data_IF_360719487180
#
_entry.id   IF_360719487180
#
_cell.length_a   1.000
_cell.length_b   1.000
_cell.length_c   1.000
_cell.angle_alpha   90.00
_cell.angle_beta   90.00
_cell.angle_gamma   90.00
#
_symmetry.space_group_name_H-M   'P 1'
#
loop_
_entity.id
_entity.type
_entity.pdbx_description
1 polymer ?
#
# COMPACT_ATOMS: atom_id res chain seq x y z
N UNK A 1 27.45 30.25 15.10
CA UNK A 1 27.32 29.40 14.04
C UNK A 1 25.63 28.10 14.70
N UNK A 2 25.15 28.84 15.84
CA UNK A 2 24.51 28.18 16.13
C UNK A 2 22.72 28.84 16.19
N UNK A 3 22.22 29.76 15.54
CA UNK A 3 21.60 30.41 15.44
C UNK A 3 20.56 30.07 14.55
N UNK A 4 20.97 29.69 13.06
CA UNK A 4 20.58 29.31 11.79
C UNK A 4 20.14 28.21 11.74
N UNK A 5 20.30 27.48 13.26
CA UNK A 5 19.47 26.03 13.10
C UNK A 5 18.50 25.93 14.05
N UNK A 6 18.24 26.96 14.92
CA UNK A 6 16.89 26.71 15.39
C UNK A 6 15.45 27.50 14.74
N UNK A 7 15.69 28.17 13.97
CA UNK A 7 14.95 29.02 13.05
C UNK A 7 14.42 27.69 11.73
N UNK A 8 15.14 26.55 11.73
CA UNK A 8 14.44 25.93 11.31
C UNK A 8 13.64 24.72 11.47
N UNK A 9 14.07 24.23 12.74
CA UNK A 9 13.11 23.40 13.45
C UNK A 9 11.80 24.17 14.24
N UNK A 10 11.62 25.71 13.70
CA UNK A 10 10.28 26.28 14.57
C UNK A 10 9.21 26.49 12.85
N UNK A 11 10.34 26.76 11.93
CA UNK A 11 9.46 26.90 10.62
C UNK A 11 8.95 25.13 10.08
N UNK A 12 9.50 24.13 10.61
CA UNK A 12 9.09 23.13 9.85
C UNK A 12 7.58 22.52 11.08
N UNK A 13 8.00 23.08 12.04
CA UNK A 13 6.41 22.62 12.90
C UNK A 13 5.83 23.23 12.24
N UNK A 14 5.31 24.64 11.88
CA UNK A 14 4.43 25.56 11.20
C UNK A 14 3.78 24.25 10.06
N UNK A 15 4.75 23.85 9.50
CA UNK A 15 4.58 23.25 8.00
C UNK A 15 3.70 21.65 8.11
N UNK A 16 3.84 21.14 9.00
CA UNK A 16 3.73 19.99 8.72
C UNK A 16 2.14 20.06 9.99
N UNK A 17 1.96 21.10 10.82
CA UNK A 17 0.24 20.98 11.81
C UNK A 17 -0.61 21.24 10.48
N UNK A 18 -0.35 22.14 9.27
CA UNK A 18 -1.30 22.32 8.71
C UNK A 18 -1.61 21.02 7.62
N UNK A 19 -0.93 20.86 7.21
CA UNK A 19 -0.83 19.66 6.41
C UNK A 19 -1.56 18.77 6.65
N UNK A 20 -1.41 18.19 8.22
CA UNK A 20 -1.67 16.82 8.99
C UNK A 20 -3.19 17.10 9.16
N UNK A 21 -3.89 18.78 9.73
CA UNK A 21 -4.68 18.74 10.11
C UNK A 21 -6.16 18.83 9.41
N UNK A 22 -5.90 19.17 7.93
CA UNK A 22 -6.20 19.31 6.85
C UNK A 22 -6.74 17.80 6.46
N UNK A 23 -5.68 17.07 6.27
CA UNK A 23 -5.63 15.53 6.23
C UNK A 23 -6.61 14.74 7.45
N UNK A 24 -6.45 15.06 8.64
CA UNK A 24 -7.11 14.77 9.98
C UNK A 24 -8.74 15.05 9.74
N UNK A 25 -9.20 16.27 9.01
CA UNK A 25 -10.14 16.55 9.27
C UNK A 25 -10.98 15.74 8.13
N UNK A 26 -10.58 15.34 7.34
CA UNK A 26 -10.91 14.61 6.42
C UNK A 26 -11.18 13.06 6.79
N UNK A 27 -10.23 12.60 7.26
CA UNK A 27 -10.19 11.48 7.80
C UNK A 27 -11.10 11.05 9.12
N UNK A 28 -11.78 12.45 10.00
CA UNK A 28 -12.35 12.45 11.10
C UNK A 28 -14.09 11.78 10.36
N UNK A 29 -14.05 12.72 8.82
CA UNK A 29 -15.19 13.04 8.47
C UNK A 29 -15.43 11.52 7.97
N UNK A 30 -14.24 10.63 7.16
CA UNK A 30 -14.86 9.74 6.61
C UNK A 30 -15.16 8.00 7.85
N UNK A 31 -14.39 8.74 8.74
CA UNK A 31 -14.57 7.78 10.10
C UNK A 31 -16.07 7.81 10.17
N UNK A 32 -16.53 9.35 10.46
CA UNK A 32 -18.05 9.29 10.55
C UNK A 32 -18.55 8.38 10.13
N UNK A 33 -18.25 8.91 8.96
CA UNK A 33 -19.45 8.20 7.29
C UNK A 33 -19.40 6.62 7.33
N UNK A 34 -18.19 6.26 7.88
CA UNK A 34 -18.31 4.86 8.14
C UNK A 34 -18.48 4.29 9.51
N UNK A 35 -18.59 5.05 10.53
CA UNK A 35 -19.75 4.63 11.54
C UNK A 35 -21.25 4.62 11.27
N UNK A 36 -21.28 5.41 10.60
CA UNK A 36 -23.02 6.00 10.45
C UNK A 36 -23.15 4.35 9.90
N UNK A 37 -22.36 4.10 8.50
CA UNK A 37 -23.16 2.89 7.80
C UNK A 37 -22.76 1.65 8.42
N UNK A 38 -22.08 1.31 9.30
CA UNK A 38 -21.90 0.23 10.24
C UNK A 38 -22.82 0.00 11.43
N UNK A 39 -23.39 1.62 11.87
CA UNK A 39 -24.58 1.29 12.64
C UNK A 39 -25.92 1.46 11.91
N UNK A 40 -26.37 1.67 10.51
CA UNK A 40 -27.37 1.35 9.80
C UNK A 40 -27.35 0.03 9.22
N UNK A 41 -26.06 -0.72 9.20
CA UNK A 41 -26.21 -2.41 8.89
C UNK A 41 -26.55 -3.07 10.33
N UNK A 42 -25.74 -2.12 10.73
CA UNK A 42 -26.72 -3.59 12.20
C UNK A 42 -27.75 -3.36 12.55
N UNK A 43 -28.78 -2.27 12.22
CA UNK A 43 -29.84 -2.13 12.15
C UNK A 43 -30.72 -3.20 12.01
N UNK A 44 -29.72 -2.92 10.61
CA UNK A 44 -30.68 -3.78 9.71
C UNK A 44 -30.50 -5.34 9.56
N UNK A 45 -28.64 -5.45 10.18
CA UNK A 45 -28.75 -6.93 10.35
C UNK A 45 -28.49 -7.56 11.48
N UNK A 46 -29.01 -6.89 12.50
CA UNK A 46 -29.24 -7.81 13.99
C UNK A 46 -29.78 -9.10 14.01
N UNK A 47 -30.96 -9.42 13.31
CA UNK A 47 -31.26 -10.74 13.26
C UNK A 47 -30.63 -11.56 12.47
N UNK A 48 -30.89 -12.67 13.27
CA UNK A 48 -29.51 -14.51 12.05
C UNK A 48 -30.73 -14.68 12.19
N UNK A 49 -31.28 -15.50 11.03
CA UNK A 49 -32.32 -16.62 10.89
C UNK A 49 -32.04 -18.06 10.96
N UNK A 50 -31.70 -18.41 12.29
CA UNK A 50 -31.27 -20.42 11.84
C UNK A 50 -32.52 -20.97 11.55
N UNK A 51 -32.62 -21.93 9.99
CA UNK A 51 -33.17 -23.26 10.42
C UNK A 51 -33.18 -23.81 10.85
N UNK A 52 -33.62 -24.61 12.25
CA UNK A 52 -33.82 -25.74 12.89
C UNK A 52 -34.69 -26.53 12.18
N UNK A 53 -34.08 -27.91 11.89
CA UNK A 53 -34.43 -29.40 12.24
C UNK A 53 -34.94 -29.54 13.11
N UNK A 54 -36.40 -29.57 13.41
CA UNK A 54 -35.94 -30.64 15.32
C UNK A 54 -37.10 -31.61 14.68
N UNK A 55 -37.04 -32.32 15.63
CA UNK A 55 -37.45 -34.10 15.36
C UNK A 55 -38.19 -34.31 16.34
N UNK A 56 -39.51 -34.41 16.68
CA UNK A 56 -40.25 -34.40 17.64
C UNK A 56 -40.96 -36.05 17.79
N UNK A 57 -41.33 -36.33 18.84
CA UNK A 57 -42.97 -37.80 18.68
C UNK A 57 -43.55 -37.30 19.57
N UNK A 58 -44.65 -37.73 19.41
CA UNK A 58 -45.84 -37.57 20.33
C UNK A 58 -45.92 -38.69 21.27
N UNK A 59 -46.36 -38.78 22.27
CA UNK A 59 -46.34 -39.97 23.51
C UNK A 59 -46.77 -40.92 22.85
N UNK A 60 -48.07 -40.86 21.98
CA UNK A 60 -48.95 -41.73 21.50
C UNK A 60 -48.88 -41.95 19.75
N UNK A 61 -47.40 -42.05 19.21
CA UNK A 61 -47.74 -42.60 18.18
C UNK A 61 -46.91 -43.45 18.03
N UNK A 62 -47.57 -44.48 16.86
CA UNK A 62 -47.09 -45.90 16.48
C UNK A 62 -45.28 -46.32 16.17
N UNK A 63 -44.91 -45.01 16.32
CA UNK A 63 -43.17 -45.10 15.70
C UNK A 63 -42.91 -44.99 17.35
N UNK A 64 -43.45 -44.57 17.85
CA UNK A 64 -42.33 -44.42 19.47
C UNK A 64 -42.12 -45.64 19.74
N UNK A 65 -40.78 -46.78 20.01
CA UNK A 65 -40.50 -47.43 20.80
C UNK A 65 -39.44 -47.25 21.78
N UNK A 66 -40.42 -47.51 23.26
CA UNK A 66 -39.39 -47.31 24.54
C UNK A 66 -38.62 -48.27 24.55
N UNK A 67 -37.21 -48.04 25.13
CA UNK A 67 -36.35 -48.70 25.03
C UNK A 67 -36.12 -49.29 26.86
N UNK A 68 -36.66 -50.51 27.50
CA UNK A 68 -36.32 -50.48 29.03
C UNK A 68 -35.12 -51.33 29.26
N UNK A 69 -33.94 -50.21 29.05
CA UNK A 69 -32.80 -50.83 29.43
C UNK A 69 -32.63 -51.69 31.09
N UNK A 70 -33.07 -52.37 31.65
CA UNK A 70 -33.20 -53.10 33.01
C UNK A 70 -31.37 -53.20 32.49
N UNK A 71 -30.42 -51.95 33.29
CA UNK A 71 -29.23 -52.12 34.40
C UNK A 71 -30.22 -52.21 35.68
N UNK A 72 -29.90 -53.75 35.76
CA UNK A 72 -30.40 -53.99 37.51
C UNK A 72 -30.29 -53.20 38.73
N UNK A 73 -29.96 -52.03 39.39
CA UNK A 73 -28.79 -51.59 40.01
C UNK A 73 -29.58 -50.31 40.53
N UNK A 74 -30.44 -49.24 39.55
CA UNK A 74 -30.67 -48.28 40.00
C UNK A 74 -32.35 -48.21 39.91
N UNK A 75 -32.83 -47.96 41.08
CA UNK A 75 -34.60 -48.00 41.67
C UNK A 75 -35.39 -46.70 41.02
N UNK A 76 -34.77 -45.72 39.91
CA UNK A 76 -35.26 -44.91 39.11
C UNK A 76 -34.98 -45.07 37.65
N UNK A 77 -36.17 -45.75 37.06
CA UNK A 77 -36.25 -46.71 35.86
C UNK A 77 -36.74 -45.42 34.92
N UNK A 78 -35.03 -44.91 34.31
CA UNK A 78 -35.39 -43.63 33.26
C UNK A 78 -35.78 -44.47 31.67
N UNK A 79 -37.14 -44.30 31.30
CA UNK A 79 -37.53 -44.83 30.11
C UNK A 79 -36.96 -43.99 28.82
N UNK A 80 -35.85 -44.15 28.06
CA UNK A 80 -36.06 -43.35 26.73
C UNK A 80 -36.67 -43.83 25.77
N UNK A 81 -37.26 -43.08 25.16
CA UNK A 81 -38.06 -42.94 23.74
C UNK A 81 -36.98 -42.72 22.83
N UNK A 82 -36.78 -43.76 21.97
CA UNK A 82 -36.42 -43.56 20.66
C UNK A 82 -37.02 -43.33 19.08
N UNK A 83 -37.06 -42.75 18.22
CA UNK A 83 -37.63 -43.17 16.96
C UNK A 83 -36.66 -44.50 16.01
N UNK A 84 -37.66 -45.58 15.67
CA UNK A 84 -37.25 -46.85 15.06
C UNK A 84 -36.67 -46.38 13.45
N UNK A 85 -37.55 -45.54 12.89
CA UNK A 85 -37.69 -44.71 11.23
C UNK A 85 -37.14 -43.71 11.40
N UNK A 86 -36.74 -43.03 10.04
CA UNK A 86 -36.66 -41.53 9.41
C UNK A 86 -37.69 -40.89 9.31
N UNK A 87 -38.59 -41.20 9.12
CA UNK A 87 -40.39 -41.35 8.42
C UNK A 87 -41.11 -40.94 9.74
N UNK A 88 -40.56 -42.30 10.61
CA UNK A 88 -42.03 -41.85 11.88
C UNK A 88 -42.27 -40.70 12.90
N UNK A 89 -40.78 -39.98 12.55
CA UNK A 89 -40.77 -38.61 13.45
C UNK A 89 -40.63 -37.69 12.72
N UNK A 90 -42.30 -36.68 13.07
CA UNK A 90 -42.34 -35.76 11.98
C UNK A 90 -41.50 -34.82 12.12
N UNK A 91 -40.98 -34.48 10.78
CA UNK A 91 -39.87 -33.38 10.84
C UNK A 91 -40.66 -32.05 10.47
N UNK A 92 -40.00 -30.75 11.69
CA UNK A 92 -40.58 -29.96 12.21
C UNK A 92 -39.39 -28.99 11.83
N UNK A 93 -39.81 -27.57 11.21
CA UNK A 93 -39.25 -26.64 10.37
C UNK A 93 -39.65 -25.84 11.85
N UNK A 94 -38.22 -24.99 12.24
CA UNK A 94 -38.59 -23.70 13.09
C UNK A 94 -37.57 -23.14 12.94
N UNK A 95 -37.53 -21.75 12.71
CA UNK A 95 -36.86 -20.90 12.82
C UNK A 95 -36.59 -20.10 13.93
N UNK A 96 -35.36 -20.77 13.77
CA UNK A 96 -34.58 -19.72 15.70
C UNK A 96 -34.34 -18.32 15.47
N UNK A 97 -34.65 -17.44 15.45
CA UNK A 97 -34.12 -15.77 15.61
C UNK A 97 -33.27 -15.66 17.05
N UNK A 98 -32.16 -15.10 16.49
CA UNK A 98 -30.89 -15.25 17.47
C UNK A 98 -30.45 -13.57 16.97
N UNK A 99 -30.42 -13.15 18.59
CA UNK A 99 -30.34 -11.45 18.16
C UNK A 99 -28.52 -11.74 18.26
N UNK A 100 -27.65 -10.89 17.47
CA UNK A 100 -26.61 -11.14 17.48
C UNK A 100 -25.98 -9.62 18.27
N UNK A 101 -24.72 -10.10 19.35
CA UNK A 101 -24.27 -9.09 20.21
C UNK A 101 -23.60 -8.11 19.10
N UNK A 102 -23.41 -7.11 19.57
CA UNK A 102 -22.91 -5.93 18.95
C UNK A 102 -21.06 -6.12 19.03
N UNK A 103 -20.46 -6.68 19.41
CA UNK A 103 -19.08 -7.66 19.60
C UNK A 103 -18.60 -8.38 18.44
N UNK A 104 -19.82 -8.83 18.20
CA UNK A 104 -19.51 -10.17 17.03
C UNK A 104 -20.11 -9.63 16.22
N UNK A 105 -21.21 -8.98 15.57
CA UNK A 105 -21.20 -8.15 14.76
C UNK A 105 -19.86 -7.49 13.87
N UNK A 106 -19.33 -6.43 14.83
CA UNK A 106 -18.27 -5.51 14.53
C UNK A 106 -16.95 -6.60 13.76
N UNK A 107 -16.63 -7.95 14.82
CA UNK A 107 -15.46 -8.83 14.70
C UNK A 107 -16.00 -9.49 13.14
N UNK A 108 -17.19 -10.00 12.72
CA UNK A 108 -17.75 -10.42 11.72
C UNK A 108 -17.52 -9.17 10.45
N UNK A 109 -17.44 -8.12 10.72
CA UNK A 109 -17.26 -6.97 9.65
C UNK A 109 -15.94 -6.70 9.47
N UNK A 110 -15.13 -6.45 10.83
CA UNK A 110 -13.66 -6.32 10.38
C UNK A 110 -13.04 -7.51 9.39
N UNK A 111 -13.62 -8.67 9.90
CA UNK A 111 -13.36 -9.86 9.29
C UNK A 111 -13.60 -9.47 7.46
N UNK A 112 -14.79 -9.41 7.39
CA UNK A 112 -14.99 -9.09 5.75
C UNK A 112 -14.18 -7.90 5.54
N UNK A 113 -14.20 -6.95 5.92
CA UNK A 113 -13.06 -5.62 5.16
C UNK A 113 -11.63 -5.91 5.45
N UNK A 114 -11.25 -6.66 6.11
CA UNK A 114 -9.82 -7.32 6.41
C UNK A 114 -9.81 -7.82 5.58
N UNK A 115 -10.47 -9.26 5.03
CA UNK A 115 -10.17 -9.69 4.24
C UNK A 115 -10.28 -9.03 2.39
N UNK A 116 -11.41 -8.08 2.25
CA UNK A 116 -11.34 -6.81 0.98
C UNK A 116 -9.97 -6.38 1.34
N UNK A 117 -9.79 -6.04 2.31
CA UNK A 117 -8.54 -5.15 2.04
C UNK A 117 -6.96 -5.46 1.34
N UNK A 118 -6.63 -7.27 2.35
CA UNK A 118 -5.75 -7.95 2.24
C UNK A 118 -5.91 -8.77 0.85
N UNK A 119 -6.87 -8.66 0.21
CA UNK A 119 -6.64 -8.73 -1.32
C UNK A 119 -6.35 -7.58 -2.10
N UNK A 120 -6.49 -6.63 -1.88
CA UNK A 120 -5.93 -5.70 -2.88
C UNK A 120 -5.02 -5.20 -2.19
N UNK A 121 -4.14 -5.09 -1.29
CA UNK A 121 -3.18 -4.80 -0.88
C UNK A 121 -1.79 -5.75 -0.90
N UNK A 122 -2.29 -7.03 -0.63
CA UNK A 122 -1.82 -8.41 -0.80
C UNK A 122 -1.73 -8.58 -2.42
N UNK A 123 -2.19 -8.39 -3.00
CA UNK A 123 -2.35 -8.44 -4.82
C UNK A 123 -1.68 -7.53 -5.34
N UNK A 124 -1.78 -6.11 -4.97
CA UNK A 124 -0.79 -5.13 -5.38
C UNK A 124 0.61 -5.44 -4.94
N UNK A 125 0.81 -5.65 -3.76
CA UNK A 125 2.20 -5.88 -2.51
C UNK A 125 2.86 -6.67 -3.90
N UNK A 126 2.30 -8.49 -4.21
CA UNK A 126 3.15 -9.45 -4.57
C UNK A 126 3.05 -9.60 -5.61
N UNK A 127 2.37 -8.71 -6.84
CA UNK A 127 2.71 -7.94 -8.04
C UNK A 127 3.65 -7.29 -8.17
N UNK A 128 4.32 -6.75 -7.50
CA UNK A 128 5.23 -5.16 -7.39
C UNK A 128 6.44 -6.38 -7.19
N UNK A 129 6.79 -7.38 -6.80
CA UNK A 129 8.27 -8.02 -6.27
C UNK A 129 8.18 -8.51 -7.86
N UNK A 130 7.85 -9.65 -8.42
CA UNK A 130 8.25 -9.74 -9.52
C UNK A 130 8.29 -9.09 -10.80
N UNK A 131 7.81 -7.67 -10.71
CA UNK A 131 7.74 -6.63 -11.84
C UNK A 131 9.04 -5.95 -11.92
N UNK A 132 9.18 -5.69 -10.46
CA UNK A 132 10.53 -5.36 -9.76
C UNK A 132 12.08 -5.86 -10.33
N UNK A 133 11.55 -6.66 -9.69
CA UNK A 133 12.95 -8.23 -10.22
C UNK A 133 12.68 -8.36 -11.54
N UNK A 134 11.83 -8.19 -12.30
CA UNK A 134 12.18 -8.39 -14.17
C UNK A 134 12.55 -7.30 -14.61
N UNK A 135 11.93 -6.00 -14.35
CA UNK A 135 12.62 -4.93 -14.78
C UNK A 135 14.24 -4.52 -14.33
N UNK A 136 14.86 -5.01 -13.05
CA UNK A 136 16.33 -5.23 -12.66
C UNK A 136 16.53 -6.01 -13.51
N UNK A 137 16.07 -7.48 -13.98
CA UNK A 137 16.74 -8.20 -14.76
C UNK A 137 16.66 -7.34 -16.50
N UNK A 138 15.75 -6.89 -16.87
CA UNK A 138 16.02 -6.13 -18.00
C UNK A 138 16.62 -5.17 -18.41
N UNK A 139 16.95 -4.28 -17.53
CA UNK A 139 17.54 -2.83 -17.34
C UNK A 139 19.62 -3.10 -16.87
N UNK A 140 19.47 -4.57 -16.23
CA UNK A 140 20.71 -4.69 -16.43
C UNK A 140 22.30 -4.29 -17.44
N UNK A 141 23.27 -3.75 -17.15
CA UNK A 141 24.06 -3.25 -18.07
C UNK A 141 24.76 -4.84 -18.32
N UNK A 142 24.65 -4.79 -20.12
CA UNK A 142 25.11 -5.78 -20.70
C UNK A 142 26.87 -5.14 -20.84
N UNK A 143 27.70 -6.59 -21.28
CA UNK A 143 29.18 -6.60 -21.12
C UNK A 143 29.47 -5.58 -22.24
N UNK A 144 29.82 -4.58 -22.29
CA UNK A 144 30.71 -3.85 -23.47
C UNK A 144 31.90 -4.49 -23.86
N UNK A 145 32.16 -4.84 -25.54
CA UNK A 145 33.36 -5.04 -25.40
C UNK A 145 34.37 -4.32 -25.64
N UNK A 146 36.05 -4.79 -25.18
CA UNK A 146 36.80 -3.84 -24.95
C UNK A 146 37.10 -2.71 -25.73
N UNK A 147 37.03 -2.45 -27.36
CA UNK A 147 37.74 -1.93 -28.66
C UNK A 147 36.59 -0.84 -28.65
N UNK A 148 35.35 -1.18 -28.43
CA UNK A 148 33.78 -0.02 -28.39
C UNK A 148 34.07 0.69 -27.14
N UNK A 149 34.31 0.21 -25.92
CA UNK A 149 34.92 0.68 -24.69
C UNK A 149 35.82 1.99 -24.80
N UNK A 150 37.29 1.35 -25.75
CA UNK A 150 38.03 2.63 -25.88
C UNK A 150 37.81 3.48 -26.34
N UNK A 151 37.06 3.53 -27.68
CA UNK A 151 36.71 4.33 -28.70
C UNK A 151 35.71 5.16 -27.94
N UNK A 152 34.71 4.72 -26.93
CA UNK A 152 33.69 5.33 -26.42
C UNK A 152 34.17 6.34 -25.56
N UNK A 153 35.40 6.16 -24.29
CA UNK A 153 35.88 6.36 -23.45
C UNK A 153 36.71 7.64 -23.87
N UNK A 154 37.29 7.24 -26.03
CA UNK A 154 37.80 8.17 -26.60
C UNK A 154 37.34 9.47 -26.56
N UNK A 155 35.72 9.38 -26.84
CA UNK A 155 34.94 9.89 -27.80
C UNK A 155 34.19 11.14 -26.32
N UNK A 156 33.93 10.56 -25.17
CA UNK A 156 33.71 11.60 -24.15
C UNK A 156 34.90 12.13 -23.49
N UNK A 157 36.24 11.70 -23.58
CA UNK A 157 37.24 12.55 -22.89
C UNK A 157 37.34 13.88 -23.69
N UNK A 158 37.64 13.62 -25.35
CA UNK A 158 37.58 14.96 -26.42
C UNK A 158 36.16 15.91 -26.16
N UNK A 159 35.55 15.51 -25.28
CA UNK A 159 33.86 16.07 -25.53
C UNK A 159 33.96 16.82 -24.16
N UNK A 160 34.76 15.97 -23.17
CA UNK A 160 35.52 17.12 -21.79
C UNK A 160 36.32 17.73 -21.86
N UNK A 161 37.55 17.41 -22.57
CA UNK A 161 38.40 18.31 -22.80
C UNK A 161 37.77 19.90 -23.66
N UNK A 162 37.28 19.94 -24.56
CA UNK A 162 36.23 21.02 -25.68
C UNK A 162 35.57 21.76 -24.68
N UNK A 163 34.31 21.16 -23.58
CA UNK A 163 34.01 21.72 -22.55
C UNK A 163 34.99 22.69 -21.93
N UNK A 164 35.47 21.63 -21.23
CA UNK A 164 36.60 22.45 -19.97
C UNK A 164 37.83 23.69 -20.52
N UNK A 165 38.15 23.16 -22.23
CA UNK A 165 38.63 24.27 -22.42
C UNK A 165 37.25 25.83 -22.51
N UNK A 166 36.36 25.39 -23.48
CA UNK A 166 35.12 26.58 -23.08
C UNK A 166 35.00 27.02 -22.02
N UNK A 167 35.03 26.51 -21.25
CA UNK A 167 34.58 26.87 -19.67
C UNK A 167 35.49 27.94 -19.18
N UNK A 168 36.96 27.50 -19.32
CA UNK A 168 37.76 28.15 -19.19
C UNK A 168 38.59 29.68 -19.70
N UNK A 169 37.78 29.57 -21.24
CA UNK A 169 37.79 30.66 -21.52
C UNK A 169 36.37 31.58 -21.28
N UNK A 170 35.02 31.89 -20.99
CA UNK A 170 34.49 32.00 -19.92
C UNK A 170 34.75 32.49 -19.12
N UNK A 171 36.01 31.80 -18.21
CA UNK A 171 36.73 32.02 -16.95
C UNK A 171 37.37 33.46 -17.33
N UNK A 172 38.35 33.46 -18.30
CA UNK A 172 39.29 34.58 -18.75
C UNK A 172 38.53 35.41 -19.18
N UNK A 173 37.03 35.72 -19.67
CA UNK A 173 36.26 36.79 -20.21
C UNK A 173 35.77 37.30 -18.82
N UNK A 174 35.27 36.30 -18.04
CA UNK A 174 34.90 36.92 -16.61
C UNK A 174 35.86 37.62 -15.64
N UNK A 175 37.15 37.09 -15.40
CA UNK A 175 38.32 38.13 -15.12
C UNK A 175 38.73 39.25 -15.97
N UNK A 176 38.63 39.00 -17.45
CA UNK A 176 38.80 40.67 -18.02
C UNK A 176 38.09 41.65 -17.51
N UNK A 177 37.36 41.17 -17.57
CA UNK A 177 35.58 42.29 -17.76
C UNK A 177 35.40 42.42 -15.94
N UNK A 178 35.95 41.69 -15.14
CA UNK A 178 36.35 42.68 -13.37
C UNK A 178 37.16 44.19 -13.67
N UNK A 179 37.70 44.15 -14.57
CA UNK A 179 38.51 45.03 -14.86
C UNK A 179 38.16 46.58 -15.90
N UNK A 180 37.62 46.19 -16.28
CA UNK A 180 36.92 47.07 -17.36
C UNK A 180 35.62 47.74 -17.34
N UNK A 181 35.00 49.05 -17.86
CA UNK A 181 33.91 50.03 -17.87
C UNK A 181 33.71 48.94 -18.84
N UNK A 182 32.85 47.48 -18.65
CA UNK A 182 32.13 46.73 -19.81
C UNK A 182 30.55 47.53 -20.01
N UNK A 183 30.07 47.65 -21.08
CA UNK A 183 28.93 47.84 -21.42
C UNK A 183 27.62 47.24 -20.64
N UNK A 184 26.45 47.27 -20.78
CA UNK A 184 25.47 46.72 -20.45
C UNK A 184 25.08 45.69 -21.51
N UNK A 185 25.50 45.92 -22.97
CA UNK A 185 25.38 44.75 -23.97
C UNK A 185 25.99 43.79 -23.89
N UNK A 186 27.33 43.95 -23.46
CA UNK A 186 28.50 42.63 -23.36
C UNK A 186 28.41 41.91 -22.25
N UNK A 187 27.64 42.55 -20.67
CA UNK A 187 27.03 42.03 -19.61
C UNK A 187 26.56 40.48 -20.14
N UNK A 188 25.32 41.10 -21.02
CA UNK A 188 23.95 40.21 -20.83
C UNK A 188 24.54 38.84 -22.06
N UNK A 189 25.63 39.56 -22.98
CA UNK A 189 25.82 38.43 -23.90
C UNK A 189 26.79 37.49 -22.92
N UNK A 190 27.81 37.52 -21.77
CA UNK A 190 28.48 36.69 -21.31
C UNK A 190 27.20 36.03 -20.13
N UNK A 191 26.56 36.78 -19.45
CA UNK A 191 25.12 35.96 -18.90
C UNK A 191 24.99 34.96 -19.93
N UNK A 192 24.51 34.87 -21.35
CA UNK A 192 23.63 34.16 -21.77
C UNK A 192 24.97 33.20 -22.39
N UNK A 193 26.01 33.65 -22.68
CA UNK A 193 27.06 32.21 -22.80
C UNK A 193 27.20 31.43 -21.61
N UNK A 194 27.06 32.11 -20.47
CA UNK A 194 27.34 31.07 -19.07
C UNK A 194 26.07 30.19 -18.93
N UNK A 195 24.33 30.78 -19.11
CA UNK A 195 23.39 30.03 -19.06
C UNK A 195 23.62 28.39 -19.57
N UNK A 196 23.95 29.02 -20.90
CA UNK A 196 23.85 27.78 -22.56
C UNK A 196 24.83 27.10 -21.92
N UNK A 197 26.36 27.61 -21.01
CA UNK A 197 26.98 26.46 -20.61
C UNK A 197 26.58 25.69 -19.49
N UNK A 198 25.96 26.24 -18.49
CA UNK A 198 25.04 25.50 -17.47
C UNK A 198 23.90 24.54 -18.17
N UNK A 199 23.43 24.85 -19.11
CA UNK A 199 22.51 23.89 -19.63
C UNK A 199 23.37 22.87 -20.20
N UNK A 200 24.36 22.81 -21.05
CA UNK A 200 25.13 21.82 -21.32
C UNK A 200 26.16 20.82 -20.35
N UNK A 201 26.24 21.11 -19.30
CA UNK A 201 26.70 20.62 -18.14
C UNK A 201 25.36 19.99 -17.71
N UNK A 202 24.32 20.30 -17.47
CA UNK A 202 23.04 19.65 -16.69
C UNK A 202 22.35 18.48 -17.96
N UNK A 203 22.67 18.71 -19.03
CA UNK A 203 22.51 17.43 -19.70
C UNK A 203 23.19 16.30 -19.72
N UNK A 204 24.59 16.93 -19.59
CA UNK A 204 25.64 15.83 -19.82
C UNK A 204 25.91 14.90 -18.05
N UNK A 205 25.26 16.05 -16.80
CA UNK A 205 25.05 15.56 -15.92
C UNK A 205 23.97 14.55 -15.50
N UNK A 206 22.71 15.01 -16.30
CA UNK A 206 21.94 13.91 -16.65
C UNK A 206 22.18 12.65 -17.44
N UNK A 207 23.04 13.00 -18.27
CA UNK A 207 23.23 11.19 -19.29
C UNK A 207 24.53 10.91 -18.47
N UNK A 208 25.07 11.20 -17.94
CA UNK A 208 26.21 10.48 -16.95
C UNK A 208 25.04 10.13 -15.45
N UNK A 209 24.23 10.46 -14.86
CA UNK A 209 23.54 10.06 -14.06
C UNK A 209 22.72 8.67 -14.52
N UNK A 210 22.14 8.57 -15.87
CA UNK A 210 21.29 7.85 -16.43
C UNK A 210 22.25 6.37 -16.63
N UNK A 211 23.32 7.01 -17.28
CA UNK A 211 24.37 5.63 -17.28
C UNK A 211 24.86 4.89 -15.77
N UNK A 212 25.13 5.77 -15.26
CA UNK A 212 25.48 5.06 -13.60
C UNK A 212 24.43 4.43 -12.67
N UNK A 213 23.04 4.85 -13.44
CA UNK A 213 21.93 4.01 -12.89
C UNK A 213 21.56 2.55 -13.53
N UNK A 214 22.03 2.87 -14.53
CA UNK A 214 22.40 1.70 -15.45
C UNK A 214 23.22 1.12 -15.23
N UNK A 215 24.02 1.19 -14.33
CA UNK A 215 25.61 0.17 -13.89
C UNK A 215 25.60 0.21 -12.45
N UNK A 216 24.51 -0.72 -11.73
CA UNK A 216 24.83 -1.10 -10.13
C UNK A 216 26.21 -1.60 -10.55
N UNK A 217 27.01 -0.78 -9.47
CA UNK A 217 28.46 -1.53 -8.86
C UNK A 217 28.06 -3.23 -8.36
N UNK A 218 28.93 -4.34 -9.17
CA UNK A 218 29.22 -5.29 -8.29
C UNK A 218 29.10 -5.04 -6.94
#
# INVERSE_FOLDING_TARGET
MGETTKKKRDEQKGCWSSQICEGVKWAIGFLGVFSLVLILMWAFLHQADLPVTYRGFAWNSPDLRVHHSITENIKDGTSFGYCVTAEGCGKKHLTLHVQVTIGVFLMAMLSFLGWFLFCVFAGIGLVALPIDLFNSWKHRPKPIPLDKYAEEKRKIGQRAAMLREAGNEIRKDELNALGRKTSRKEKRELTETFHRFENVLFLCSKKKKKKTTKQPCT
#
